data_IF_989948178752
#
_entry.id   IF_989948178752
#
_cell.length_a   1.000
_cell.length_b   1.000
_cell.length_c   1.000
_cell.angle_alpha   90.00
_cell.angle_beta   90.00
_cell.angle_gamma   90.00
#
_symmetry.space_group_name_H-M   'P 1'
#
loop_
_entity.id
_entity.type
_entity.pdbx_description
1 polymer ?
#
# COMPACT_ATOMS: atom_id res chain seq x y z
N UNK A 1 24.84 -18.42 7.35
CA UNK A 1 24.80 -18.89 5.55
C UNK A 1 23.98 -18.20 5.17
N UNK A 2 24.27 -17.07 5.08
CA UNK A 2 23.02 -16.10 3.96
C UNK A 2 22.77 -16.77 2.60
N UNK A 3 21.52 -17.12 2.30
CA UNK A 3 21.22 -17.51 1.10
C UNK A 3 21.45 -16.38 0.25
N UNK A 4 22.46 -17.17 -0.61
CA UNK A 4 22.75 -15.59 -2.07
C UNK A 4 21.07 -16.10 -2.47
N UNK A 5 20.24 -14.75 -2.58
CA UNK A 5 19.10 -14.61 -3.41
C UNK A 5 19.61 -15.16 -5.10
N UNK A 6 19.73 -16.36 -5.60
CA UNK A 6 20.04 -16.41 -6.71
C UNK A 6 18.68 -15.44 -7.69
N UNK A 7 18.09 -14.45 -8.14
CA UNK A 7 17.41 -13.83 -8.25
C UNK A 7 17.26 -12.35 -8.23
N UNK A 8 18.68 -12.16 -7.29
CA UNK A 8 18.61 -10.85 -6.87
C UNK A 8 19.94 -10.07 -8.42
N UNK A 9 20.04 -9.34 -9.04
CA UNK A 9 20.80 -9.00 -10.04
C UNK A 9 22.09 -8.80 -8.87
N UNK A 10 22.97 -9.28 -10.21
CA UNK A 10 24.29 -8.07 -9.73
C UNK A 10 24.44 -7.10 -9.83
N UNK A 11 25.08 -6.22 -9.43
CA UNK A 11 25.37 -4.29 -8.96
C UNK A 11 25.25 -4.47 -10.29
N UNK A 12 25.78 -4.12 -11.30
CA UNK A 12 25.91 -3.99 -13.05
C UNK A 12 24.56 -4.14 -13.45
N UNK A 13 24.14 -5.31 -13.36
CA UNK A 13 22.43 -6.00 -13.94
C UNK A 13 21.79 -4.85 -12.98
N UNK A 14 21.57 -4.84 -11.96
CA UNK A 14 21.03 -3.31 -11.33
C UNK A 14 21.13 -2.10 -11.76
N UNK A 15 22.32 -1.53 -11.91
CA UNK A 15 22.82 -0.57 -12.81
C UNK A 15 21.91 0.39 -14.00
N UNK A 16 21.90 -1.31 -14.83
CA UNK A 16 20.70 -1.40 -16.10
C UNK A 16 19.90 -0.98 -15.84
N UNK A 17 18.73 -1.40 -14.83
CA UNK A 17 17.21 -1.24 -13.96
C UNK A 17 17.13 -0.04 -13.19
N UNK A 18 18.22 0.99 -12.85
CA UNK A 18 17.81 1.87 -11.79
C UNK A 18 16.77 2.98 -12.22
N UNK A 19 16.76 3.68 -13.18
CA UNK A 19 15.70 4.45 -13.89
C UNK A 19 14.04 4.22 -14.39
N UNK A 20 13.91 2.58 -13.87
CA UNK A 20 12.80 1.61 -14.35
C UNK A 20 12.26 1.39 -12.77
N UNK A 21 13.44 1.04 -12.10
CA UNK A 21 13.01 0.97 -10.68
C UNK A 21 12.89 2.14 -9.79
N UNK A 22 13.64 3.30 -10.43
CA UNK A 22 12.88 4.59 -9.25
C UNK A 22 11.98 4.72 -10.07
N UNK A 23 11.14 4.51 -10.75
CA UNK A 23 9.62 4.47 -11.26
C UNK A 23 8.87 4.02 -10.67
N UNK A 24 9.01 2.89 -10.04
CA UNK A 24 8.03 2.06 -9.19
C UNK A 24 6.92 2.62 -8.72
N UNK A 25 6.25 1.76 -8.64
CA UNK A 25 4.62 2.28 -8.03
C UNK A 25 4.65 2.05 -6.61
N UNK A 26 4.47 3.15 -5.99
CA UNK A 26 4.63 3.13 -4.45
C UNK A 26 3.49 2.23 -3.96
N UNK A 27 3.74 1.86 -2.67
CA UNK A 27 3.31 0.80 -1.56
C UNK A 27 2.00 1.75 -0.67
N UNK A 28 0.85 1.37 -0.78
CA UNK A 28 0.31 2.22 0.10
C UNK A 28 -0.40 1.25 1.00
N UNK A 29 -1.15 1.54 2.46
CA UNK A 29 -2.38 0.97 2.72
C UNK A 29 -3.61 1.53 2.83
N UNK A 30 -4.72 1.08 2.95
CA UNK A 30 -6.02 1.62 3.44
C UNK A 30 -6.32 1.30 4.69
N UNK A 31 -6.40 1.96 5.60
CA UNK A 31 -6.29 1.70 7.22
C UNK A 31 -7.83 2.13 7.68
N UNK A 32 -8.72 1.21 8.38
CA UNK A 32 -9.62 1.62 8.82
C UNK A 32 -9.40 2.04 10.66
N UNK A 33 -10.53 3.14 10.92
CA UNK A 33 -10.07 3.14 12.41
C UNK A 33 -11.07 3.33 13.61
N UNK A 34 -11.10 2.53 14.52
CA UNK A 34 -12.84 2.29 15.50
C UNK A 34 -12.25 3.54 16.63
N UNK A 35 -13.38 3.99 16.40
CA UNK A 35 -13.41 5.25 17.66
C UNK A 35 -14.21 4.79 18.77
N UNK A 36 -13.98 5.72 20.21
CA UNK A 36 -15.31 5.23 20.97
C UNK A 36 -16.21 6.26 20.91
N UNK A 37 -17.21 5.57 20.82
CA UNK A 37 -18.60 6.57 21.05
C UNK A 37 -18.79 7.46 21.88
N UNK A 38 -18.20 7.60 23.00
CA UNK A 38 -18.18 8.55 24.65
C UNK A 38 -17.51 9.48 24.19
N UNK A 39 -15.99 9.43 24.08
CA UNK A 39 -15.46 10.12 23.89
C UNK A 39 -14.39 11.02 22.27
N UNK A 40 -15.17 9.85 21.31
CA UNK A 40 -13.95 10.28 20.29
C UNK A 40 -12.76 9.82 20.15
N UNK A 41 -12.08 9.24 20.87
CA UNK A 41 -10.67 8.72 20.88
C UNK A 41 -10.75 7.18 20.16
N UNK A 42 -9.78 7.17 19.11
CA UNK A 42 -9.50 6.02 18.33
C UNK A 42 -8.99 4.82 19.71
N UNK A 43 -9.96 3.82 19.32
CA UNK A 43 -9.25 2.66 20.02
C UNK A 43 -8.86 1.96 19.67
N UNK A 44 -8.66 1.56 18.18
CA UNK A 44 -8.08 0.58 17.46
C UNK A 44 -8.13 1.15 15.95
N UNK A 45 -6.92 0.72 15.18
CA UNK A 45 -6.32 0.65 14.04
C UNK A 45 -6.04 -0.71 13.10
N UNK A 46 -6.80 -0.71 11.80
CA UNK A 46 -6.56 -2.08 11.21
C UNK A 46 -5.98 -1.45 9.84
N UNK A 47 -5.44 -2.07 8.57
CA UNK A 47 -5.00 -2.54 7.55
C UNK A 47 -6.09 -3.17 7.24
N UNK A 48 -6.71 -3.09 6.11
CA UNK A 48 -7.42 -3.53 5.51
C UNK A 48 -7.52 -3.93 4.08
N UNK A 49 -6.53 -3.38 3.61
CA UNK A 49 -6.08 -3.40 2.00
C UNK A 49 -4.86 -2.58 1.96
N UNK A 50 -3.78 -3.96 1.11
CA UNK A 50 -2.42 -3.17 0.72
C UNK A 50 -2.95 -2.69 -1.10
N UNK A 51 -1.75 -1.98 -1.17
CA UNK A 51 -2.02 -1.53 -2.99
C UNK A 51 -0.41 -0.72 -2.94
N UNK A 52 -0.77 -0.99 -4.58
CA UNK A 52 0.12 -0.23 -5.72
C UNK A 52 -0.35 0.77 -6.39
N UNK A 53 0.33 2.31 -5.93
CA UNK A 53 0.06 3.68 -6.74
C UNK A 53 1.02 3.53 -7.78
N UNK A 54 0.18 3.05 -9.35
CA UNK A 54 1.13 3.51 -10.40
C UNK A 54 0.91 5.23 -10.60
N UNK A 55 1.75 6.07 -11.72
CA UNK A 55 1.07 6.97 -12.08
C UNK A 55 -0.33 7.18 -12.53
N UNK A 56 -1.21 6.21 -13.17
CA UNK A 56 -2.05 6.10 -13.64
C UNK A 56 -3.27 5.69 -13.23
N UNK A 57 -2.41 4.68 -12.30
CA UNK A 57 -3.88 4.17 -11.48
C UNK A 57 -3.43 3.43 -9.93
N UNK A 58 -4.16 3.01 -9.17
CA UNK A 58 -3.82 2.37 -8.30
C UNK A 58 -4.54 0.83 -7.93
N UNK A 59 -4.10 -0.13 -7.76
CA UNK A 59 -4.07 -1.79 -7.44
C UNK A 59 -4.57 -2.08 -5.64
N UNK A 60 -5.33 -2.39 -5.50
CA UNK A 60 -5.56 -2.79 -4.32
C UNK A 60 -5.68 -4.14 -4.01
N UNK A 61 -5.09 -5.30 -2.75
CA UNK A 61 -5.31 -6.46 -2.83
C UNK A 61 -5.89 -6.46 -0.99
N UNK A 62 -7.50 -6.48 -1.27
CA UNK A 62 -7.61 -7.30 0.66
C UNK A 62 -6.46 -7.78 1.51
N UNK A 63 -6.76 -7.89 2.63
CA UNK A 63 -5.37 -8.65 3.51
C UNK A 63 -5.49 -9.97 3.84
N UNK A 64 -6.29 -10.84 3.65
CA UNK A 64 -6.99 -11.83 3.15
C UNK A 64 -6.99 -12.49 1.39
N UNK A 65 -6.54 -11.45 0.85
CA UNK A 65 -6.47 -11.85 -0.34
C UNK A 65 -7.39 -12.03 -1.45
N UNK A 66 -8.40 -11.88 -0.59
CA UNK A 66 -9.88 -12.48 -1.82
C UNK A 66 -9.84 -11.31 -2.28
N UNK A 67 -9.95 -10.05 -1.70
CA UNK A 67 -10.75 -9.03 -2.93
C UNK A 67 -9.49 -7.97 -3.54
N UNK A 68 -9.59 -8.23 -4.79
CA UNK A 68 -8.91 -7.07 -5.57
C UNK A 68 -9.73 -6.07 -6.49
N UNK A 69 -9.25 -5.02 -6.52
CA UNK A 69 -9.26 -3.84 -7.26
C UNK A 69 -9.11 -3.10 -7.78
N UNK A 70 -9.23 -2.50 -9.27
CA UNK A 70 -8.49 -1.31 -9.37
C UNK A 70 -9.50 0.45 -9.81
N UNK A 71 -8.45 1.08 -9.40
CA UNK A 71 -9.03 2.49 -9.06
C UNK A 71 -8.15 3.83 -9.93
N UNK A 72 -9.03 4.92 -10.10
CA UNK A 72 -7.74 5.59 -10.46
C UNK A 72 -6.78 6.05 -10.06
N UNK A 73 -6.57 6.51 -8.58
CA UNK A 73 -5.98 6.44 -7.74
C UNK A 73 -5.96 6.04 -6.20
N UNK A 74 -5.00 6.02 -5.56
CA UNK A 74 -5.01 5.81 -4.01
C UNK A 74 -5.90 6.59 -3.38
N UNK A 75 -5.76 7.83 -3.45
CA UNK A 75 -6.75 8.94 -2.89
C UNK A 75 -8.67 8.80 -3.48
N UNK A 76 -8.29 7.78 -4.68
CA UNK A 76 -9.90 7.73 -5.30
C UNK A 76 -10.16 6.42 -4.59
N UNK A 77 -9.56 5.86 -4.28
CA UNK A 77 -9.60 4.30 -3.51
C UNK A 77 -10.06 4.69 -1.87
N UNK A 78 -9.37 5.65 -1.40
CA UNK A 78 -9.15 5.89 -0.57
C UNK A 78 -10.97 6.66 -0.03
N UNK A 79 -11.29 7.46 -0.63
CA UNK A 79 -12.80 8.19 -1.07
C UNK A 79 -13.71 7.18 -0.80
N UNK A 80 -13.79 6.40 -1.82
CA UNK A 80 -14.66 5.50 -2.47
C UNK A 80 -15.10 4.58 -1.01
N UNK A 81 -13.79 4.06 0.50
CA UNK A 81 -13.71 3.45 0.97
C UNK A 81 -14.22 4.09 2.58
N UNK A 82 -13.91 5.64 2.29
CA UNK A 82 -14.48 6.47 3.85
C UNK A 82 -15.82 6.92 3.31
N UNK A 83 -16.71 6.69 2.29
CA UNK A 83 -18.14 6.46 2.52
C UNK A 83 -19.00 5.45 3.54
N UNK A 84 -18.31 4.08 4.09
CA UNK A 84 -18.52 3.27 4.65
C UNK A 84 -17.97 3.24 6.17
N UNK A 85 -16.86 3.78 6.22
CA UNK A 85 -16.05 3.70 7.03
C UNK A 85 -14.80 4.63 7.61
N UNK A 86 -14.17 5.21 8.35
CA UNK A 86 -13.52 5.88 8.73
C UNK A 86 -11.86 5.43 7.99
N UNK A 87 -11.82 6.05 7.19
CA UNK A 87 -10.34 5.24 6.33
C UNK A 87 -8.99 6.52 6.64
N UNK A 88 -8.38 5.75 6.32
CA UNK A 88 -6.82 6.65 6.49
C UNK A 88 -5.97 6.17 5.31
N UNK A 89 -5.36 6.43 3.93
CA UNK A 89 -4.82 6.15 3.36
C UNK A 89 -3.16 6.56 3.89
N UNK A 90 -2.23 5.21 4.15
CA UNK A 90 -1.14 5.28 4.68
C UNK A 90 -0.09 5.36 3.24
N UNK A 91 1.28 6.05 3.02
CA UNK A 91 1.93 5.04 2.69
C UNK A 91 2.91 4.80 3.27
N UNK A 92 3.23 3.84 3.98
CA UNK A 92 4.57 3.35 4.42
C UNK A 92 6.11 4.12 3.90
N UNK A 93 6.56 4.54 4.58
CA UNK A 93 7.98 5.03 4.77
C UNK A 93 8.83 4.07 4.32
N UNK A 94 9.98 4.02 3.13
CA UNK A 94 10.95 2.83 2.58
C UNK A 94 10.99 2.15 4.02
N UNK A 95 10.96 0.85 4.09
CA UNK A 95 11.32 -0.38 5.11
C UNK A 95 12.63 -0.31 5.59
N UNK A 96 12.88 -0.28 6.68
CA UNK A 96 14.82 -0.19 7.67
C UNK A 96 15.00 -1.05 7.07
#
# INVERSE_FOLDING_TARGET
MSESNIWAPEPDEYALLRDEIDRAPRLFALCELDRDETDWEVTEGRVFAWGLAFPDRAQLVSTDGRDRGTFQSADRAAEIFARTAEVRLVYPSERP
#
